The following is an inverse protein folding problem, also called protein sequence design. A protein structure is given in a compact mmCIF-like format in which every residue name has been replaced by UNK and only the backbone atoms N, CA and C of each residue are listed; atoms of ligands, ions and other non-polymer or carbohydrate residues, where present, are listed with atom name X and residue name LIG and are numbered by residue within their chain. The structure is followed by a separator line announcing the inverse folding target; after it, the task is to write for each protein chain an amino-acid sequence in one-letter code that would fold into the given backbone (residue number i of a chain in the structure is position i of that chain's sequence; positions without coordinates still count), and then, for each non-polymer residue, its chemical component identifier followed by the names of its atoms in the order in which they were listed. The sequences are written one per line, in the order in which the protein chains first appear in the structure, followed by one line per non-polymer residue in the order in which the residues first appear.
data_IF_436089088831
#
_entry.id   IF_436089088831
#
_cell.length_a   1.000
_cell.length_b   1.000
_cell.length_c   1.000
_cell.angle_alpha   90.00
_cell.angle_beta   90.00
_cell.angle_gamma   90.00
#
_symmetry.space_group_name_H-M   'P 1'
#
loop_
_entity.id
_entity.type
_entity.pdbx_description
1 polymer ?
#
# COMPACT_ATOMS: atom_id res chain seq x y z
N UNK A 1 6.90 -4.66 3.46
CA UNK A 1 6.21 -3.61 4.33
C UNK A 1 6.87 -2.73 3.20
N UNK A 2 5.90 -1.33 3.07
CA UNK A 2 6.28 -0.45 2.59
C UNK A 2 5.55 0.63 3.69
N UNK A 3 6.91 1.82 4.01
CA UNK A 3 6.49 2.77 5.27
C UNK A 3 6.67 3.94 4.45
N UNK A 4 5.89 5.25 5.12
CA UNK A 4 6.28 6.66 4.78
C UNK A 4 7.69 7.06 4.33
N UNK A 5 7.96 6.63 5.43
CA UNK A 5 9.94 7.24 5.61
C UNK A 5 10.35 6.29 4.47
N UNK A 6 11.21 6.81 3.22
CA UNK A 6 11.86 5.82 2.29
C UNK A 6 12.81 4.45 3.11
N UNK A 7 12.58 3.59 3.04
CA UNK A 7 13.60 2.54 4.03
C UNK A 7 14.39 1.77 2.83
N UNK A 8 14.91 2.36 2.21
CA UNK A 8 16.18 1.95 0.89
C UNK A 8 17.83 1.88 1.73
N UNK A 9 18.47 1.25 1.41
CA UNK A 9 19.57 1.27 1.73
C UNK A 9 20.40 2.26 1.42
N UNK A 10 21.33 3.49 2.01
CA UNK A 10 21.50 4.58 1.63
C UNK A 10 22.86 4.28 0.88
N UNK A 11 23.69 3.05 1.17
CA UNK A 11 24.84 2.32 0.94
C UNK A 11 24.67 1.52 -0.07
N UNK A 12 23.41 1.21 -0.87
CA UNK A 12 22.75 0.08 -2.30
C UNK A 12 22.83 1.35 -2.98
N UNK A 13 23.26 0.58 -4.46
CA UNK A 13 22.54 1.15 -5.36
C UNK A 13 21.47 0.74 -5.40
N UNK A 14 20.36 0.71 -6.60
CA UNK A 14 19.17 0.41 -6.87
C UNK A 14 18.89 -0.58 -7.57
N UNK A 15 19.54 -1.16 -7.80
CA UNK A 15 19.39 -2.64 -8.09
C UNK A 15 20.05 -3.58 -7.17
N UNK A 16 20.87 -3.08 -5.93
CA UNK A 16 20.95 -3.72 -5.12
C UNK A 16 20.01 -4.10 -3.96
N UNK A 17 19.75 -2.51 -4.21
CA UNK A 17 18.45 -2.23 -2.94
C UNK A 17 16.97 -3.26 -3.23
N UNK A 18 16.76 -3.86 -4.84
CA UNK A 18 16.14 -4.65 -5.46
C UNK A 18 16.59 -6.27 -4.94
N UNK A 19 17.59 -6.32 -5.35
CA UNK A 19 18.19 -7.82 -5.47
C UNK A 19 18.26 -7.97 -3.99
N UNK A 20 18.49 -7.81 -3.03
CA UNK A 20 18.67 -7.89 -1.61
C UNK A 20 17.38 -8.83 -1.14
N UNK A 21 16.08 -8.50 -1.76
CA UNK A 21 14.73 -9.31 -1.33
C UNK A 21 15.20 -11.09 -2.07
N UNK A 22 15.61 -11.02 -3.09
CA UNK A 22 15.69 -11.93 -3.90
C UNK A 22 16.45 -12.68 -3.46
N UNK A 23 18.21 -12.41 -3.26
CA UNK A 23 19.25 -13.19 -2.61
C UNK A 23 18.49 -13.81 -0.98
N UNK A 24 18.05 -12.80 -0.39
CA UNK A 24 17.41 -13.02 0.73
C UNK A 24 16.58 -14.82 0.62
N UNK A 25 15.99 -14.93 -0.79
CA UNK A 25 15.49 -16.13 -0.78
C UNK A 25 15.99 -17.34 -1.14
N UNK A 26 17.46 -17.62 -1.30
CA UNK A 26 18.43 -18.25 -2.25
C UNK A 26 18.56 -18.10 -3.06
N UNK A 27 18.33 -16.93 -3.89
CA UNK A 27 18.87 -17.01 -5.08
C UNK A 27 19.83 -16.62 -5.55
N UNK A 28 20.80 -17.09 -6.44
CA UNK A 28 22.33 -16.58 -6.76
C UNK A 28 22.10 -15.25 -7.11
N UNK A 29 23.56 -14.77 -6.95
CA UNK A 29 23.32 -13.52 -7.66
C UNK A 29 23.21 -12.58 -9.03
N UNK A 30 23.77 -13.86 -9.49
CA UNK A 30 23.70 -13.27 -11.26
C UNK A 30 22.09 -13.17 -11.22
N UNK A 31 21.37 -14.80 -11.26
CA UNK A 31 20.13 -14.90 -11.40
C UNK A 31 19.12 -13.08 -10.37
N UNK A 32 19.42 -13.15 -9.11
CA UNK A 32 19.06 -12.13 -8.52
C UNK A 32 18.84 -10.64 -9.38
N UNK A 33 20.22 -10.18 -9.88
CA UNK A 33 20.01 -9.46 -10.76
C UNK A 33 19.84 -9.42 -11.90
N UNK A 34 19.55 -9.95 -12.82
CA UNK A 34 18.76 -10.52 -13.71
C UNK A 34 17.03 -10.36 -13.41
N UNK A 35 16.71 -10.59 -12.09
CA UNK A 35 15.40 -10.60 -11.73
C UNK A 35 15.21 -9.38 -11.42
N UNK A 36 16.06 -8.55 -10.64
CA UNK A 36 15.99 -6.99 -10.46
C UNK A 36 15.98 -6.02 -11.37
N UNK A 37 16.63 -6.60 -12.46
CA UNK A 37 16.58 -5.64 -13.53
C UNK A 37 15.34 -5.46 -14.25
N UNK A 38 14.63 -6.94 -14.59
CA UNK A 38 12.99 -7.22 -15.12
C UNK A 38 12.41 -6.12 -14.41
N UNK A 39 12.17 -6.44 -12.84
CA UNK A 39 11.59 -5.51 -12.18
C UNK A 39 12.08 -3.86 -12.04
N UNK A 40 13.17 -3.93 -12.51
CA UNK A 40 13.39 -2.22 -12.58
C UNK A 40 12.59 -1.68 -13.86
N UNK A 41 12.61 -2.67 -15.07
CA UNK A 41 12.19 -1.74 -16.37
C UNK A 41 10.65 -1.79 -16.22
N UNK A 42 10.06 -2.94 -15.28
CA UNK A 42 8.36 -2.56 -15.43
C UNK A 42 7.97 -1.39 -14.36
N UNK A 43 9.14 -1.01 -13.70
CA UNK A 43 8.92 0.53 -13.13
C UNK A 43 9.60 1.88 -13.76
N UNK A 44 9.78 1.19 -15.18
CA UNK A 44 10.97 2.31 -16.03
C UNK A 44 11.54 2.69 -15.14
N UNK A 45 12.86 2.45 -14.56
CA UNK A 45 13.39 2.52 -13.35
C UNK A 45 15.16 2.12 -13.66
N UNK A 46 15.37 1.50 -14.97
CA UNK A 46 16.15 0.68 -15.69
C UNK A 46 17.44 1.60 -15.50
N UNK A 47 17.40 2.23 -16.09
CA UNK A 47 18.39 3.43 -16.51
C UNK A 47 19.12 4.39 -15.15
N UNK A 48 18.67 4.12 -13.91
CA UNK A 48 18.66 4.13 -12.47
C UNK A 48 19.47 3.23 -11.77
N UNK A 49 19.32 2.07 -12.29
CA UNK A 49 19.94 0.97 -11.26
C UNK A 49 21.19 0.97 -10.95
N UNK A 50 22.17 1.53 -11.20
CA UNK A 50 23.41 2.13 -11.28
C UNK A 50 23.60 3.45 -9.45
N UNK A 51 22.13 3.94 -9.67
CA UNK A 51 22.56 5.60 -9.07
C UNK A 51 21.77 4.67 -7.54
N UNK A 52 22.40 5.42 -6.47
CA UNK A 52 22.08 5.37 -5.17
C UNK A 52 20.84 6.46 -4.49
N UNK A 53 20.18 6.02 -3.91
CA UNK A 53 18.50 6.41 -3.50
C UNK A 53 19.06 8.20 -3.52
N UNK A 54 19.94 8.74 -2.59
CA UNK A 54 20.30 10.14 -2.65
C UNK A 54 20.42 10.92 -4.08
N UNK A 55 20.34 10.11 -5.23
CA UNK A 55 20.36 10.79 -6.21
C UNK A 55 19.05 10.64 -7.04
N UNK A 56 18.09 9.89 -6.26
CA UNK A 56 16.46 9.91 -6.64
C UNK A 56 15.71 10.75 -6.15
N UNK A 57 14.51 11.04 -6.96
CA UNK A 57 13.16 11.65 -6.44
C UNK A 57 12.84 11.12 -5.71
N UNK A 58 11.82 11.91 -4.87
CA UNK A 58 10.83 10.72 -3.65
C UNK A 58 10.16 9.70 -4.98
N UNK A 59 9.62 9.96 -5.68
CA UNK A 59 8.38 9.39 -6.27
C UNK A 59 9.42 8.21 -6.88
N UNK A 60 10.74 8.17 -7.06
CA UNK A 60 11.71 7.47 -8.12
C UNK A 60 12.02 6.37 -6.74
N UNK A 61 12.50 7.48 -5.74
CA UNK A 61 12.73 6.29 -4.28
C UNK A 61 11.61 5.20 -3.67
N UNK A 62 10.28 6.15 -3.68
CA UNK A 62 9.08 5.48 -3.65
C UNK A 62 8.99 4.24 -4.29
N UNK A 63 9.10 3.85 -6.17
CA UNK A 63 8.88 3.21 -6.50
C UNK A 63 9.97 1.72 -6.55
N UNK A 64 10.98 1.86 -6.03
CA UNK A 64 12.23 1.30 -6.03
C UNK A 64 11.95 0.78 -4.70
N UNK A 65 11.17 1.38 -3.36
CA UNK A 65 10.76 1.07 -2.35
C UNK A 65 9.15 -0.22 -2.46
N UNK A 66 8.76 -0.25 -3.14
CA UNK A 66 7.74 -1.05 -3.57
C UNK A 66 7.48 -1.91 -4.62
N UNK A 67 9.22 -1.67 -5.48
CA UNK A 67 9.42 -3.07 -5.94
C UNK A 67 10.70 -3.93 -5.45
N UNK A 68 11.15 -3.64 -4.55
CA UNK A 68 12.04 -4.15 -3.35
C UNK A 68 11.06 -4.96 -2.86
N UNK A 69 9.84 -4.58 -2.49
CA UNK A 69 9.16 -5.27 -1.63
C UNK A 69 8.33 -6.51 -2.36
N UNK A 70 7.93 -6.24 -3.42
CA UNK A 70 7.54 -7.13 -4.44
C UNK A 70 8.51 -7.91 -4.79
N UNK A 71 9.50 -7.84 -4.91
CA UNK A 71 10.67 -8.83 -5.63
C UNK A 71 10.95 -9.69 -4.97
N UNK A 72 10.80 -9.93 -3.61
CA UNK A 72 10.70 -11.10 -2.90
C UNK A 72 9.29 -11.49 -2.74
N UNK A 73 8.77 -11.77 -3.67
CA UNK A 73 7.30 -12.27 -4.18
C UNK A 73 6.38 -12.73 -3.05
N UNK A 74 6.30 -11.89 -1.72
CA UNK A 74 5.12 -11.93 -0.93
C UNK A 74 3.83 -12.12 -1.34
N UNK A 75 3.22 -13.02 -0.15
CA UNK A 75 1.48 -13.12 -0.52
C UNK A 75 0.80 -11.84 0.17
N UNK A 76 1.48 -11.14 0.75
CA UNK A 76 0.64 -9.65 1.43
C UNK A 76 1.90 -8.65 1.27
N UNK A 77 1.41 -7.39 0.78
CA UNK A 77 1.91 -6.24 1.17
C UNK A 77 1.71 -5.53 1.71
N UNK A 78 2.45 -4.92 2.69
CA UNK A 78 1.91 -3.91 3.97
C UNK A 78 2.31 -2.85 3.32
N UNK A 79 1.38 -1.94 3.43
CA UNK A 79 2.07 -0.34 2.89
C UNK A 79 1.42 0.77 3.79
N UNK A 80 1.95 1.07 4.54
CA UNK A 80 1.97 2.23 5.86
C UNK A 80 1.95 3.57 5.52
N UNK A 81 0.78 4.49 4.97
CA UNK A 81 1.05 5.82 4.99
C UNK A 81 1.79 6.22 3.78
N UNK A 82 2.15 5.50 2.90
CA UNK A 82 3.18 5.43 1.76
C UNK A 82 3.16 6.55 0.86
N UNK A 83 2.35 7.19 0.68
CA UNK A 83 1.72 7.77 -0.13
C UNK A 83 2.05 9.92 0.59
N UNK A 84 1.61 9.87 1.58
CA UNK A 84 1.91 10.69 2.33
C UNK A 84 2.36 12.09 2.24
N UNK A 85 3.79 11.52 1.86
CA UNK A 85 5.10 12.70 1.95
C UNK A 85 5.13 13.32 0.36
N UNK A 86 4.28 12.71 -0.53
CA UNK A 86 4.20 13.21 -1.73
C UNK A 86 3.13 13.91 -2.11
N UNK A 87 3.78 14.85 -3.13
CA UNK A 87 2.36 16.26 -3.54
C UNK A 87 1.26 15.32 -4.15
N UNK A 88 0.37 15.75 -4.26
CA UNK A 88 -1.10 15.57 -5.30
C UNK A 88 -1.07 14.73 -6.58
N UNK A 89 -0.03 15.58 -7.59
CA UNK A 89 0.39 14.90 -8.42
C UNK A 89 0.97 13.80 -8.92
N UNK A 90 2.01 13.93 -7.92
CA UNK A 90 2.97 12.42 -8.25
C UNK A 90 2.06 11.71 -7.57
N UNK A 91 1.64 11.68 -6.44
CA UNK A 91 0.67 10.72 -5.13
C UNK A 91 -0.65 10.16 -6.48
N UNK A 92 -1.17 10.61 -7.69
CA UNK A 92 -2.38 10.16 -7.87
C UNK A 92 -1.36 9.44 -9.14
N UNK A 93 0.04 9.71 -9.80
CA UNK A 93 0.66 8.89 -10.54
C UNK A 93 1.39 7.32 -9.61
N UNK A 94 1.53 7.65 -8.60
CA UNK A 94 2.05 6.40 -7.80
C UNK A 94 0.76 5.39 -7.64
N UNK A 95 -0.37 5.73 -6.91
CA UNK A 95 -1.74 4.95 -6.88
C UNK A 95 -2.30 3.89 -7.82
N UNK A 96 -2.08 5.11 -9.46
CA UNK A 96 -2.62 4.47 -10.59
C UNK A 96 -1.31 3.65 -10.62
N UNK A 97 -0.16 3.53 -10.41
CA UNK A 97 0.70 2.57 -10.99
C UNK A 97 0.99 1.58 -9.61
N UNK A 98 0.88 1.85 -8.67
CA UNK A 98 0.40 0.54 -7.33
C UNK A 98 -1.02 -0.17 -8.31
N UNK A 99 -2.01 0.61 -8.72
CA UNK A 99 -2.75 -0.03 -9.16
C UNK A 99 -2.60 -1.38 -10.30
N UNK A 100 -1.83 -0.84 -11.65
CA UNK A 100 -1.15 -1.42 -12.51
C UNK A 100 -0.50 -2.32 -12.10
N UNK A 101 0.42 -2.68 -10.77
CA UNK A 101 1.29 -3.75 -10.49
C UNK A 101 0.32 -4.83 -10.22
N UNK A 102 -0.73 -4.18 -9.48
CA UNK A 102 -1.66 -5.13 -8.25
C UNK A 102 -2.07 -5.78 -9.31
N UNK A 103 -2.57 -5.15 -10.93
CA UNK A 103 -3.71 -5.98 -11.41
C UNK A 103 -2.95 -7.32 -12.32
N UNK A 104 -1.54 -7.35 -12.26
CA UNK A 104 -0.65 -7.72 -13.10
C UNK A 104 -0.13 -9.00 -12.16
N UNK A 105 0.16 -8.80 -10.58
CA UNK A 105 0.61 -9.72 -9.73
C UNK A 105 -0.26 -9.67 -8.71
N UNK A 106 -0.77 -11.45 -8.83
CA UNK A 106 -1.90 -11.90 -7.62
C UNK A 106 -1.36 -11.48 -6.49
N UNK A 107 -1.47 -10.70 -5.98
CA UNK A 107 -1.00 -10.33 -4.14
C UNK A 107 -2.42 -9.74 -3.59
N UNK A 108 -2.20 -9.38 -2.45
CA UNK A 108 -2.91 -8.87 -1.15
C UNK A 108 -2.13 -7.91 -0.78
N UNK A 109 -2.85 -6.70 -1.30
CA UNK A 109 -2.65 -5.23 -0.78
C UNK A 109 -3.17 -5.09 0.67
N UNK A 110 -2.23 -4.54 2.00
CA UNK A 110 -2.97 -4.02 3.43
C UNK A 110 -2.75 -2.76 3.01
N UNK A 111 -3.30 -1.47 3.17
CA UNK A 111 -2.67 -0.70 3.27
C UNK A 111 -3.67 0.38 3.72
N UNK A 112 -2.89 1.25 4.83
CA UNK A 112 -3.01 2.09 5.58
C UNK A 112 -2.93 3.47 5.66
N UNK A 113 -4.04 4.20 5.32
CA UNK A 113 -4.27 5.60 5.34
C UNK A 113 -5.06 6.38 6.07
N UNK A 114 -4.68 7.77 6.59
CA UNK A 114 -5.68 8.93 7.16
C UNK A 114 -6.13 9.45 5.88
N UNK A 115 -6.21 9.32 4.41
CA UNK A 115 -6.61 10.06 3.61
C UNK A 115 -7.83 9.36 3.11
N UNK A 116 -8.82 9.78 3.28
CA UNK A 116 -10.37 9.15 3.08
C UNK A 116 -10.48 8.73 1.35
N UNK A 117 -9.77 9.63 0.81
CA UNK A 117 -9.70 9.85 -0.87
C UNK A 117 -8.91 8.65 -2.15
N UNK A 118 -7.88 8.31 -1.13
CA UNK A 118 -6.83 7.58 -0.77
C UNK A 118 -7.52 6.26 -0.82
N UNK A 119 -8.23 5.77 0.38
CA UNK A 119 -8.95 4.59 1.13
C UNK A 119 -9.98 4.28 0.17
N UNK A 120 -10.72 5.40 -0.47
CA UNK A 120 -12.16 4.87 -1.66
C UNK A 120 -11.33 4.52 -2.71
N UNK A 121 -10.05 4.98 -2.96
CA UNK A 121 -9.87 4.98 -4.24
C UNK A 121 -9.03 3.70 -4.78
N UNK A 122 -8.26 3.30 -3.63
CA UNK A 122 -7.44 1.92 -3.70
C UNK A 122 -8.05 0.55 -2.81
N UNK A 123 -9.18 1.05 -2.27
CA UNK A 123 -9.34 -0.44 -1.41
C UNK A 123 -10.13 -0.81 -2.15
N UNK A 124 -10.33 -2.12 -2.06
CA UNK A 124 -12.09 -2.89 -2.27
C UNK A 124 -12.90 -3.12 -1.58
N UNK A 125 -12.41 -3.10 -0.09
CA UNK A 125 -13.12 -3.32 1.35
C UNK A 125 -12.23 -2.37 2.17
N UNK A 126 -13.09 -1.67 3.19
CA UNK A 126 -12.27 -0.62 4.00
C UNK A 126 -12.38 -0.90 5.40
N UNK A 127 -11.55 -0.82 6.37
CA UNK A 127 -12.06 -1.67 7.72
C UNK A 127 -11.26 0.17 8.55
N UNK A 128 -12.78 0.33 8.71
CA UNK A 128 -12.67 1.69 10.08
C UNK A 128 -12.13 1.50 11.43
N UNK A 129 -11.34 1.35 11.73
CA UNK A 129 -10.64 1.48 13.32
C UNK A 129 -11.15 2.86 14.17
N UNK A 130 -11.68 2.11 15.32
CA UNK A 130 -11.93 3.19 16.18
C UNK A 130 -10.84 3.74 17.09
N UNK A 131 -10.73 5.13 17.56
CA UNK A 131 -9.30 5.53 18.07
C UNK A 131 -9.89 5.12 19.69
N UNK A 132 -8.58 4.61 20.53
CA UNK A 132 -8.66 3.76 21.47
C UNK A 132 -9.69 3.40 22.71
N UNK A 133 -9.86 1.96 22.51
CA UNK A 133 -8.69 1.23 21.79
C UNK A 133 -9.21 1.05 20.70
N UNK A 134 -8.05 0.21 19.64
CA UNK A 134 -8.09 0.14 18.15
C UNK A 134 -8.74 -1.19 17.81
N UNK A 135 -10.33 -0.67 17.96
CA UNK A 135 -11.11 -1.89 17.25
C UNK A 135 -12.22 -1.81 15.94
N UNK A 136 -12.04 -2.66 15.02
CA UNK A 136 -12.83 -2.16 13.86
C UNK A 136 -14.52 -1.95 14.43
N UNK A 137 -14.76 -0.85 13.79
CA UNK A 137 -15.78 -0.34 13.98
C UNK A 137 -16.82 -0.46 13.02
N UNK A 138 -16.15 -0.43 11.55
CA UNK A 138 -16.92 -1.11 10.46
C UNK A 138 -16.17 -1.79 9.21
N UNK A 139 -16.92 -2.61 8.79
CA UNK A 139 -16.11 -2.68 7.48
C UNK A 139 -17.11 -2.90 6.15
N UNK A 140 -16.51 -1.59 5.50
CA UNK A 140 -17.46 -1.11 4.06
C UNK A 140 -16.81 -1.59 2.85
N UNK A 141 -17.69 -2.48 2.03
CA UNK A 141 -17.60 -2.46 0.56
C UNK A 141 -17.29 -1.49 0.27
N UNK A 142 -16.62 -1.40 -1.15
CA UNK A 142 -16.63 0.13 -1.84
C UNK A 142 -17.36 -0.42 -2.81
N UNK A 143 -18.39 0.42 -3.07
CA UNK A 143 -19.48 0.43 -3.88
C UNK A 143 -18.95 0.85 -5.39
N UNK A 144 -17.76 0.96 -5.78
CA UNK A 144 -17.02 0.96 -7.04
C UNK A 144 -16.16 0.00 -7.81
N UNK A 145 -16.93 -0.35 -9.13
CA UNK A 145 -16.56 -0.75 -10.29
C UNK A 145 -14.61 -1.16 -10.54
N UNK A 146 -14.05 -1.93 -10.43
CA UNK A 146 -12.47 -1.72 -10.78
C UNK A 146 -12.23 -2.20 -12.96
N UNK A 147 -11.70 -1.40 -13.31
CA UNK A 147 -10.57 -0.66 -12.76
C UNK A 147 -11.48 0.30 -12.85
N UNK A 148 -10.64 1.29 -11.45
CA UNK A 148 -10.89 2.92 -10.82
C UNK A 148 -10.41 3.97 -11.85
N UNK A 149 -11.10 4.82 -12.51
CA UNK A 149 -10.50 6.28 -12.73
C UNK A 149 -10.46 7.47 -12.26
N UNK A 150 -10.10 7.92 -12.16
CA UNK A 150 -10.20 9.51 -11.61
C UNK A 150 -11.13 10.05 -11.62
N UNK A 151 -12.08 9.60 -12.85
CA UNK A 151 -13.28 10.58 -13.16
C UNK A 151 -14.68 9.81 -11.89
N UNK A 152 -14.14 8.48 -11.55
CA UNK A 152 -14.95 8.11 -10.45
C UNK A 152 -14.98 8.61 -9.21
N UNK A 153 -14.14 9.62 -8.72
CA UNK A 153 -13.61 10.20 -7.64
C UNK A 153 -14.47 11.27 -7.26
N UNK A 154 -15.65 11.71 -8.60
CA UNK A 154 -17.05 12.33 -8.71
C UNK A 154 -18.48 11.55 -8.78
N UNK A 155 -17.87 10.65 -8.59
CA UNK A 155 -19.31 9.96 -8.70
C UNK A 155 -20.05 10.14 -7.61
N UNK A 156 -21.41 9.94 -7.89
CA UNK A 156 -22.69 9.68 -6.50
C UNK A 156 -21.86 8.39 -5.28
N UNK A 157 -21.42 7.77 -5.74
CA UNK A 157 -21.40 6.50 -4.88
C UNK A 157 -19.85 6.58 -4.29
N UNK A 158 -18.81 7.53 -4.81
CA UNK A 158 -17.54 7.50 -4.21
C UNK A 158 -18.33 8.84 -2.89
N UNK A 159 -18.59 9.95 -3.30
CA UNK A 159 -19.16 10.54 -2.72
C UNK A 159 -20.12 10.86 -1.15
N UNK A 160 -20.54 9.67 -1.85
CA UNK A 160 -21.55 8.73 -0.96
C UNK A 160 -20.68 8.26 0.76
N UNK A 161 -19.73 7.31 -0.29
CA UNK A 161 -19.16 6.63 0.63
C UNK A 161 -18.15 7.15 1.30
N UNK A 162 -17.79 8.84 0.92
CA UNK A 162 -16.78 10.04 1.67
C UNK A 162 -17.40 10.29 3.09
N UNK A 163 -18.84 10.61 2.11
CA UNK A 163 -19.90 11.13 3.87
C UNK A 163 -19.72 10.32 4.90
N UNK A 164 -20.31 9.16 4.69
CA UNK A 164 -20.31 8.38 5.13
C UNK A 164 -18.92 7.92 5.86
N UNK A 165 -18.00 7.70 5.56
CA UNK A 165 -16.99 7.76 6.54
C UNK A 165 -16.09 8.92 7.55
N UNK A 166 -16.57 10.06 6.77
CA UNK A 166 -16.38 11.26 7.09
C UNK A 166 -17.44 11.41 8.55
N UNK A 167 -18.52 11.10 8.16
CA UNK A 167 -19.06 11.03 9.37
C UNK A 167 -18.86 10.49 10.65
N UNK A 168 -18.78 8.71 9.89
CA UNK A 168 -18.12 7.50 11.06
C UNK A 168 -16.85 8.07 12.22
N UNK A 169 -16.23 8.53 11.22
CA UNK A 169 -15.36 9.56 12.12
C UNK A 169 -14.81 10.38 12.57
N UNK A 170 -16.15 11.51 12.51
CA UNK A 170 -16.48 12.71 13.24
C UNK A 170 -17.12 11.94 14.59
N UNK A 171 -17.96 11.08 14.56
CA UNK A 171 -18.24 10.26 15.59
C UNK A 171 -17.53 9.70 16.78
N UNK A 172 -16.15 9.43 16.31
CA UNK A 172 -15.24 9.30 17.33
C UNK A 172 -14.31 10.26 18.10
N UNK A 173 -14.60 11.53 17.40
CA UNK A 173 -14.14 12.39 18.05
C UNK A 173 -15.04 13.09 18.88
N UNK A 174 -16.29 13.04 19.05
CA UNK A 174 -17.29 13.33 20.19
C UNK A 174 -17.12 12.43 20.90
N UNK A 175 -17.08 10.86 20.60
CA UNK A 175 -16.99 10.24 21.73
C UNK A 175 -15.89 10.22 22.41
N UNK A 176 -14.58 10.56 21.88
CA UNK A 176 -13.67 10.21 23.28
C UNK A 176 -13.27 10.74 24.31
N UNK A 177 -14.35 11.76 24.71
CA UNK A 177 -14.68 12.39 25.70
C UNK A 177 -14.98 11.39 27.06
N UNK A 178 -15.75 10.60 26.78
CA UNK A 178 -16.71 9.30 27.81
C UNK A 178 -16.37 8.29 27.92
N UNK A 179 -15.33 7.65 27.69
CA UNK A 179 -15.15 6.21 28.07
C UNK A 179 -13.65 6.05 28.04
N UNK A 180 -13.13 5.77 29.70
CA UNK A 180 -11.61 5.39 30.07
C UNK A 180 -12.25 3.91 31.14
N UNK A 181 -12.63 3.65 30.61
CA UNK A 181 -12.83 1.99 31.55
C UNK A 181 -13.35 0.61 30.54
N UNK A 182 -12.80 -0.42 30.63
CA UNK A 182 -13.30 -1.64 30.41
C UNK A 182 -12.68 -2.74 29.17
N UNK A 183 -12.42 -3.96 29.68
CA UNK A 183 -11.71 -5.18 29.62
C UNK A 183 -11.31 -5.63 28.36
N UNK A 184 -10.82 -5.79 27.77
CA UNK A 184 -10.62 -6.84 26.66
C UNK A 184 -11.12 -8.05 26.01
N UNK A 185 -11.68 -8.27 24.72
CA UNK A 185 -12.50 -9.73 24.08
C UNK A 185 -11.41 -8.88 22.58
N UNK A 186 -10.09 -9.45 22.05
CA UNK A 186 -10.07 -9.21 20.96
C UNK A 186 -10.93 -10.31 19.65
N UNK A 187 -11.69 -9.67 19.09
CA UNK A 187 -12.42 -10.55 18.02
C UNK A 187 -11.52 -10.19 16.65
N UNK A 188 -10.94 -10.76 16.47
CA UNK A 188 -10.29 -10.51 15.26
C UNK A 188 -11.04 -11.14 14.14
N UNK A 189 -11.82 -10.56 13.28
CA UNK A 189 -12.35 -10.72 11.82
C UNK A 189 -11.50 -11.81 11.24
N UNK A 190 -11.75 -13.05 10.94
CA UNK A 190 -10.77 -14.33 9.89
C UNK A 190 -10.47 -13.23 8.19
N UNK A 191 -9.76 -12.54 8.01
CA UNK A 191 -10.16 -11.82 6.75
C UNK A 191 -9.17 -13.31 5.91
N UNK A 192 -10.56 -13.82 5.45
CA UNK A 192 -10.89 -14.95 4.23
C UNK A 192 -9.40 -15.95 4.47
N UNK A 193 -9.77 -17.16 4.28
CA UNK A 193 -9.03 -17.88 4.13
C UNK A 193 -8.15 -17.72 2.93
N UNK A 194 -6.82 -17.46 2.94
CA UNK A 194 -5.49 -17.50 2.17
C UNK A 194 -5.44 -19.38 1.66
N UNK A 195 -6.30 -19.61 0.72
CA UNK A 195 -6.11 -21.00 0.28
C UNK A 195 -5.02 -21.26 -0.34
N UNK A 196 -4.41 -22.24 -0.43
CA UNK A 196 -3.32 -22.74 -1.20
C UNK A 196 -4.02 -23.78 -2.05
N UNK A 197 -4.43 -23.14 -3.35
CA UNK A 197 -4.56 -23.84 -4.05
C UNK A 197 -4.00 -23.47 -5.80
N UNK A 198 -3.13 -24.03 -5.48
CA UNK A 198 -2.14 -23.97 -6.94
C UNK A 198 -2.40 -25.44 -7.42
N UNK A 199 -3.71 -25.12 -8.76
CA UNK A 199 -3.64 -26.33 -9.86
C UNK A 199 -3.66 -25.66 -11.18
#
# INVERSE_FOLDING_TARGET
MVFQKYTLFPWMDVCRNVMFGIEMGGTSKTEARREAMQWLQIVGLEQFASSFPHQLSGGMQQRVAIVRALAARPRVLLMDESFSALDAQTRLKMQNYLMEIWRKIDITIVFITHDLDEAIYLADRILVLKPRPGRVEEVIEVPLSRPRRATQMTSDEFLATKAHLEALIRSFGDNTEETDEGEEDFNIPLLTLVTDKAE
#
